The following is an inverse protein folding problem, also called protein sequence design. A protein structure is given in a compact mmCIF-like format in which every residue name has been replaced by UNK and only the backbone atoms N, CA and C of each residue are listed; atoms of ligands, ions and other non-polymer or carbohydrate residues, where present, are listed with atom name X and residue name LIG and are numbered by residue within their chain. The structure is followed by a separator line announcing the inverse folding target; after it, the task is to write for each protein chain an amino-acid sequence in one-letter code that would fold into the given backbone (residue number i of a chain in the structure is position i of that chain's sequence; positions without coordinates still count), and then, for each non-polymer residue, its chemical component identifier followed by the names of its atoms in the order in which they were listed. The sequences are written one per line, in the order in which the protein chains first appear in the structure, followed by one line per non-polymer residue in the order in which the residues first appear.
data_IF_588067033471
#
_entry.id   IF_588067033471
#
_cell.length_a   1.000
_cell.length_b   1.000
_cell.length_c   1.000
_cell.angle_alpha   90.00
_cell.angle_beta   90.00
_cell.angle_gamma   90.00
#
_symmetry.space_group_name_H-M   'P 1'
#
loop_
_entity.id
_entity.type
_entity.pdbx_description
1 polymer ?
#
# COMPACT_ATOMS: atom_id res chain seq x y z
N UNK A 1 -9.94 -9.76 -22.02
CA UNK A 1 -9.61 -9.99 -20.74
C UNK A 1 -8.97 -8.48 -20.04
N UNK A 2 -8.94 -8.88 -18.44
CA UNK A 2 -8.12 -7.26 -18.24
C UNK A 2 -6.96 -7.26 -18.10
N UNK A 3 -5.79 -6.14 -18.54
CA UNK A 3 -4.62 -6.18 -18.91
C UNK A 3 -3.77 -5.96 -17.33
N UNK A 4 -2.42 -6.76 -16.97
CA UNK A 4 -1.58 -6.76 -16.01
C UNK A 4 -2.22 -5.14 -14.90
N UNK A 5 -1.33 -3.88 -16.19
CA UNK A 5 -1.96 -2.74 -15.44
C UNK A 5 -3.37 -2.60 -14.58
N UNK A 6 -4.20 -2.86 -15.33
CA UNK A 6 -5.83 -2.94 -14.59
C UNK A 6 -5.78 -3.36 -13.39
N UNK A 7 -5.52 -4.93 -13.23
CA UNK A 7 -5.65 -5.25 -12.40
C UNK A 7 -4.78 -5.18 -11.23
N UNK A 8 -3.19 -4.91 -11.51
CA UNK A 8 -2.19 -4.15 -10.55
C UNK A 8 -2.76 -2.52 -9.87
N UNK A 9 -3.45 -2.14 -10.50
CA UNK A 9 -4.22 -0.63 -10.21
C UNK A 9 -5.68 -1.01 -9.37
N UNK A 10 -5.94 -2.03 -9.60
CA UNK A 10 -7.58 -2.74 -9.48
C UNK A 10 -7.07 -3.22 -7.28
N UNK A 11 -6.17 -4.06 -7.53
CA UNK A 11 -5.04 -4.52 -6.86
C UNK A 11 -4.28 -4.17 -5.67
N UNK A 12 -4.06 -2.94 -6.32
CA UNK A 12 -3.50 -2.00 -5.44
C UNK A 12 -4.22 -1.33 -3.92
N UNK A 13 -5.68 -0.69 -5.05
CA UNK A 13 -6.81 -0.43 -4.10
C UNK A 13 -7.42 -1.46 -2.96
N UNK A 14 -7.65 -2.80 -3.35
CA UNK A 14 -8.28 -3.23 -2.97
C UNK A 14 -6.98 -3.98 -1.86
N UNK A 15 -5.93 -4.00 -1.72
CA UNK A 15 -5.02 -4.25 -0.72
C UNK A 15 -4.85 -3.09 0.53
N UNK A 16 -5.35 -1.77 -0.06
CA UNK A 16 -5.32 -0.39 0.84
C UNK A 16 -6.45 -0.73 1.44
N UNK A 17 -7.80 -0.97 0.71
CA UNK A 17 -8.78 -1.25 1.40
C UNK A 17 -9.05 -2.35 2.60
N UNK A 18 -8.74 -3.09 2.09
CA UNK A 18 -8.14 -4.46 3.50
C UNK A 18 -7.27 -3.70 4.61
N UNK A 19 -6.51 -3.04 4.66
CA UNK A 19 -6.01 -2.63 5.64
C UNK A 19 -6.60 -1.45 6.48
N UNK A 20 -7.28 -0.99 5.69
CA UNK A 20 -8.36 -0.17 6.48
C UNK A 20 -9.52 -0.75 7.04
N UNK A 21 -9.99 -1.87 6.31
CA UNK A 21 -11.18 -2.69 6.64
C UNK A 21 -10.76 -3.26 8.25
N UNK A 22 -9.75 -3.73 8.03
CA UNK A 22 -8.87 -4.49 9.63
C UNK A 22 -8.75 -3.41 10.56
N UNK A 23 -8.43 -1.90 10.07
CA UNK A 23 -7.99 -1.29 11.26
C UNK A 23 -9.77 -1.07 11.68
N UNK A 24 -10.40 -0.61 10.80
CA UNK A 24 -11.67 -0.28 11.59
C UNK A 24 -12.76 -1.19 12.00
N UNK A 25 -12.22 -2.37 11.82
CA UNK A 25 -12.72 -4.13 12.48
C UNK A 25 -12.20 -4.05 14.04
N UNK A 26 -11.41 -4.06 14.22
CA UNK A 26 -10.52 -3.69 15.54
C UNK A 26 -11.18 -2.53 16.38
N UNK A 27 -10.99 -1.32 15.56
CA UNK A 27 -11.32 0.09 16.76
C UNK A 27 -13.11 -0.60 16.68
N UNK A 28 -13.45 -0.85 16.15
CA UNK A 28 -15.12 -0.99 16.25
C UNK A 28 -15.11 -2.04 17.35
N UNK A 29 -14.25 -3.40 17.14
CA UNK A 29 -14.79 -4.18 18.64
C UNK A 29 -14.15 -3.97 19.66
N UNK A 30 -12.80 -2.77 19.94
CA UNK A 30 -12.67 -2.25 21.31
C UNK A 30 -13.71 -1.39 21.76
N UNK A 31 -14.10 -0.35 20.85
CA UNK A 31 -15.35 0.28 21.21
C UNK A 31 -17.02 -0.76 21.33
N UNK A 32 -17.30 -1.44 20.78
CA UNK A 32 -17.89 -2.44 21.31
C UNK A 32 -18.08 -3.23 22.66
N UNK A 33 -16.86 -3.50 23.21
CA UNK A 33 -16.49 -3.90 24.25
C UNK A 33 -16.20 -2.97 25.29
N UNK A 34 -16.33 -1.55 25.04
CA UNK A 34 -16.50 -0.74 26.02
C UNK A 34 -14.53 -0.53 26.54
N UNK A 35 -13.70 -1.17 25.97
CA UNK A 35 -12.55 -1.24 26.44
C UNK A 35 -11.56 0.46 26.21
N UNK A 36 -12.59 1.13 25.02
CA UNK A 36 -12.02 2.52 24.44
C UNK A 36 -13.42 3.10 24.07
N UNK A 37 -13.46 4.56 24.82
CA UNK A 37 -14.72 5.15 24.44
C UNK A 37 -14.39 4.99 22.77
N UNK A 38 -15.57 5.66 22.12
CA UNK A 38 -16.04 6.14 20.67
C UNK A 38 -14.96 7.07 20.21
N UNK A 39 -14.46 8.20 21.11
CA UNK A 39 -14.25 9.39 20.83
C UNK A 39 -12.51 9.07 21.74
N UNK A 40 -12.16 8.15 22.25
CA UNK A 40 -10.95 7.85 23.01
C UNK A 40 -9.57 7.51 22.09
N UNK A 41 -10.02 7.34 20.62
CA UNK A 41 -8.66 7.17 19.96
C UNK A 41 -7.86 8.60 19.74
N UNK A 42 -6.30 8.76 19.99
CA UNK A 42 -5.63 9.74 19.50
C UNK A 42 -5.31 10.08 18.21
N UNK A 43 -5.38 10.93 17.85
CA UNK A 43 -4.92 11.37 16.18
C UNK A 43 -3.89 10.67 15.75
N UNK A 44 -2.89 10.80 17.04
CA UNK A 44 -1.69 10.02 16.55
C UNK A 44 -1.00 8.53 16.43
N UNK A 45 -2.35 8.02 17.29
CA UNK A 45 -2.12 6.36 17.52
C UNK A 45 -1.20 5.80 18.59
N UNK A 46 -1.18 6.92 19.64
CA UNK A 46 -0.07 6.78 20.71
C UNK A 46 -0.78 5.92 21.79
N UNK A 47 -2.29 5.81 21.96
CA UNK A 47 -2.68 5.12 22.43
C UNK A 47 -3.72 3.56 22.08
N UNK A 48 -3.13 3.36 21.26
CA UNK A 48 -3.25 2.01 20.38
C UNK A 48 -1.94 0.82 20.52
N UNK A 49 -2.54 -0.32 20.65
CA UNK A 49 -0.99 -1.55 20.91
C UNK A 49 -0.41 -1.53 19.33
N UNK A 50 0.78 -1.41 19.80
CA UNK A 50 1.82 -1.48 18.64
C UNK A 50 1.61 -2.45 17.33
N UNK A 51 0.71 -3.42 17.36
CA UNK A 51 -0.02 -4.16 16.10
C UNK A 51 -0.65 -2.69 15.41
N UNK A 52 -1.77 -2.14 16.21
CA UNK A 52 -2.41 -0.95 15.49
C UNK A 52 -1.84 0.29 15.03
N UNK A 53 -0.77 0.18 15.74
CA UNK A 53 0.04 1.55 15.28
C UNK A 53 0.54 0.89 14.19
N UNK A 54 1.47 0.28 13.96
CA UNK A 54 2.09 -0.53 12.91
C UNK A 54 1.02 -0.63 11.39
N UNK A 55 -0.17 -1.10 12.06
CA UNK A 55 -2.11 -0.89 10.83
C UNK A 55 -1.66 0.29 10.26
N UNK A 56 -1.72 1.11 11.36
CA UNK A 56 -2.24 2.55 11.29
C UNK A 56 -1.04 3.64 9.96
N UNK A 57 0.34 2.79 10.47
CA UNK A 57 1.29 3.56 9.82
C UNK A 57 1.20 2.90 7.74
N UNK A 58 1.05 1.60 8.27
CA UNK A 58 1.30 0.52 6.52
C UNK A 58 0.22 0.58 5.83
N UNK A 59 -1.27 1.03 6.57
CA UNK A 59 -2.21 1.39 5.05
C UNK A 59 -1.85 3.22 5.05
N UNK A 60 -1.27 3.99 5.86
CA UNK A 60 -0.96 5.42 5.31
C UNK A 60 -0.07 5.64 4.18
N UNK A 61 1.13 4.44 4.47
CA UNK A 61 2.16 4.20 3.50
C UNK A 61 1.65 4.11 2.08
N UNK A 62 0.51 3.23 2.15
CA UNK A 62 -0.06 2.69 1.12
C UNK A 62 -1.13 3.95 0.50
N UNK A 63 -1.47 5.02 1.16
CA UNK A 63 -2.32 5.98 0.71
C UNK A 63 -1.22 7.09 0.02
N UNK A 64 0.44 6.78 0.57
CA UNK A 64 0.86 7.98 0.37
C UNK A 64 1.49 7.50 -0.81
N UNK A 65 1.76 6.26 -1.38
CA UNK A 65 1.83 5.74 -2.33
C UNK A 65 1.03 5.64 -3.73
N UNK A 66 -0.41 5.43 -3.26
CA UNK A 66 -1.33 5.39 -4.13
C UNK A 66 -1.75 6.18 -5.51
N UNK A 67 -1.51 7.38 -5.36
CA UNK A 67 -1.80 8.51 -6.06
C UNK A 67 -0.75 8.56 -6.87
N UNK A 68 0.97 8.30 -7.18
CA UNK A 68 2.13 7.88 -8.12
C UNK A 68 1.88 7.03 -8.31
N UNK A 69 2.15 5.75 -8.13
CA UNK A 69 1.52 4.45 -8.68
C UNK A 69 0.51 4.56 -9.55
N UNK A 70 -0.82 4.91 -8.97
CA UNK A 70 -2.48 4.67 -9.55
C UNK A 70 -2.35 5.57 -10.77
N UNK A 71 -1.69 7.05 -10.65
CA UNK A 71 -1.59 7.79 -11.45
C UNK A 71 -0.63 7.62 -12.82
N UNK A 72 0.18 6.74 -12.62
CA UNK A 72 1.05 6.14 -14.11
C UNK A 72 0.52 4.92 -14.77
N UNK A 73 -0.26 4.57 -13.86
CA UNK A 73 -1.18 2.78 -14.35
C UNK A 73 -2.33 3.71 -15.32
N UNK A 74 -3.05 4.34 -14.62
CA UNK A 74 -3.80 5.15 -15.26
C UNK A 74 -3.51 5.94 -16.93
N UNK A 75 -2.58 6.44 -16.21
CA UNK A 75 -1.89 7.25 -17.59
C UNK A 75 -1.53 6.16 -18.94
N UNK A 76 -0.84 5.10 -18.29
CA UNK A 76 -0.92 4.19 -19.16
C UNK A 76 -2.13 3.14 -20.07
N UNK A 77 -2.92 3.11 -19.40
CA UNK A 77 -4.48 3.05 -19.55
C UNK A 77 -4.99 3.34 -20.44
N UNK A 78 -5.30 5.13 -20.39
CA UNK A 78 -5.72 6.41 -21.38
C UNK A 78 -4.98 6.76 -22.28
N UNK A 79 -3.97 6.59 -22.13
CA UNK A 79 -3.03 6.30 -23.35
C UNK A 79 -2.64 5.74 -24.37
N UNK A 80 -3.48 4.31 -23.82
CA UNK A 80 -2.80 3.36 -24.83
C UNK A 80 -1.82 2.41 -24.74
N UNK A 81 -0.27 2.59 -23.58
CA UNK A 81 0.96 2.99 -23.48
C UNK A 81 0.97 1.57 -22.39
N UNK A 82 0.09 0.73 -21.90
CA UNK A 82 0.21 -0.39 -21.20
C UNK A 82 1.10 -0.85 -21.27
N UNK A 83 1.88 -1.42 -22.98
CA UNK A 83 2.84 -2.18 -22.99
C UNK A 83 4.15 -1.98 -22.09
N UNK A 84 4.26 -0.69 -21.58
CA UNK A 84 5.41 0.18 -20.61
C UNK A 84 4.96 -0.91 -19.53
N UNK A 85 3.74 -1.12 -18.89
CA UNK A 85 3.78 -0.81 -17.39
C UNK A 85 3.41 -2.46 -17.41
N UNK A 86 2.89 -2.98 -18.25
CA UNK A 86 2.05 -4.35 -17.77
C UNK A 86 3.22 -5.37 -17.69
N UNK A 87 4.44 -5.44 -17.82
CA UNK A 87 5.56 -6.33 -17.18
C UNK A 87 6.15 -5.85 -16.36
N UNK A 88 6.11 -5.13 -15.39
CA UNK A 88 6.57 -4.90 -14.45
C UNK A 88 5.49 -4.59 -13.36
N UNK A 89 4.17 -4.39 -13.49
CA UNK A 89 2.95 -4.34 -12.64
C UNK A 89 2.84 -5.18 -11.50
N UNK A 90 2.96 -6.57 -12.07
CA UNK A 90 2.70 -7.70 -11.01
C UNK A 90 3.95 -7.53 -10.25
N UNK A 91 5.23 -7.42 -10.32
CA UNK A 91 6.37 -6.97 -9.20
C UNK A 91 6.44 -6.14 -8.40
N UNK A 92 5.26 -4.43 -8.77
CA UNK A 92 5.14 -3.95 -8.09
C UNK A 92 3.98 -4.14 -6.78
N UNK A 93 2.79 -4.70 -7.62
CA UNK A 93 1.84 -5.28 -6.39
C UNK A 93 1.93 -6.12 -5.45
N UNK A 94 3.08 -7.18 -5.80
CA UNK A 94 3.80 -7.72 -4.91
C UNK A 94 4.74 -7.35 -3.58
N UNK A 95 6.08 -6.58 -4.51
CA UNK A 95 6.47 -5.78 -3.18
C UNK A 95 5.67 -4.93 -2.48
N UNK A 96 4.66 -4.10 -2.87
CA UNK A 96 3.49 -3.30 -2.34
C UNK A 96 2.66 -4.43 -0.91
N UNK A 97 2.35 -5.81 -1.67
CA UNK A 97 1.69 -6.35 -0.80
C UNK A 97 2.99 -6.84 1.14
N UNK A 98 4.31 -7.18 0.33
CA UNK A 98 5.53 -7.96 1.21
C UNK A 98 5.86 -6.69 1.90
N UNK A 99 5.67 -5.48 1.34
CA UNK A 99 6.54 -4.35 2.26
C UNK A 99 5.16 -4.17 3.82
N UNK A 100 4.14 -3.76 3.14
CA UNK A 100 2.52 -4.25 3.93
C UNK A 100 3.00 -5.32 4.85
N UNK A 101 3.03 -5.87 4.68
CA UNK A 101 2.51 -7.74 5.38
C UNK A 101 4.08 -7.48 6.53
N UNK A 102 5.26 -7.45 6.24
CA UNK A 102 6.53 -7.67 7.02
C UNK A 102 6.74 -5.93 7.86
N UNK A 103 6.04 -5.02 7.50
CA UNK A 103 5.58 -3.73 8.58
C UNK A 103 5.03 -4.43 9.90
N UNK A 104 3.74 -5.01 9.33
CA UNK A 104 2.71 -5.92 10.70
C UNK A 104 3.32 -6.36 11.41
N UNK A 105 4.05 -7.07 10.73
CA UNK A 105 4.56 -8.67 11.74
C UNK A 105 5.95 -8.47 12.42
N UNK A 106 6.87 -7.20 11.65
CA UNK A 106 7.56 -6.90 13.06
C UNK A 106 8.43 -5.64 12.58
N UNK A 107 9.53 -5.58 13.61
CA UNK A 107 10.13 -4.29 13.55
C UNK A 107 11.40 -4.69 13.61
N UNK A 108 11.73 -5.84 13.78
CA UNK A 108 13.37 -6.34 13.56
C UNK A 108 14.25 -5.69 12.46
N UNK A 109 15.71 -5.72 12.64
CA UNK A 109 16.64 -5.63 11.92
C UNK A 109 16.32 -5.74 10.26
N UNK A 110 16.36 -7.30 10.10
CA UNK A 110 16.22 -8.04 9.35
C UNK A 110 14.97 -7.58 8.28
N UNK A 111 13.77 -7.39 9.19
CA UNK A 111 11.95 -6.97 8.88
C UNK A 111 12.46 -5.73 7.88
N UNK A 112 13.27 -4.46 8.79
CA UNK A 112 12.92 -2.92 7.93
C UNK A 112 14.27 -3.75 7.12
N UNK A 113 15.01 -3.92 6.94
CA UNK A 113 16.15 -3.74 5.55
C UNK A 113 15.09 -4.97 4.53
N UNK A 114 14.12 -5.80 4.86
CA UNK A 114 13.43 -6.44 3.61
C UNK A 114 12.06 -5.55 3.13
N UNK A 115 11.41 -4.89 4.10
CA UNK A 115 10.29 -3.87 3.67
C UNK A 115 11.32 -2.67 2.52
N UNK A 116 11.92 -2.15 3.23
CA UNK A 116 12.86 -1.14 2.29
C UNK A 116 13.10 -1.42 1.05
N UNK A 117 13.57 -2.93 1.17
CA UNK A 117 14.34 -3.79 -0.25
C UNK A 117 12.81 -3.67 -1.19
N UNK A 118 11.65 -4.03 -0.50
CA UNK A 118 10.50 -3.80 -1.06
C UNK A 118 10.02 -2.88 -1.47
N UNK A 119 10.25 -1.98 -0.84
CA UNK A 119 10.17 -0.51 -1.05
C UNK A 119 11.04 0.28 -2.09
N UNK A 120 12.32 0.16 -2.23
CA UNK A 120 12.68 0.41 -3.41
C UNK A 120 12.47 -0.36 -4.82
N UNK A 121 12.01 -1.75 -4.73
CA UNK A 121 11.42 -2.49 -6.02
C UNK A 121 10.61 -1.05 -6.79
N UNK A 122 9.60 -1.22 -5.87
CA UNK A 122 8.65 -0.07 -6.17
C UNK A 122 8.61 1.22 -6.53
N UNK A 123 10.09 2.08 -6.18
CA UNK A 123 10.12 2.95 -6.30
C UNK A 123 10.93 3.05 -7.84
N UNK A 124 11.65 1.75 -7.74
CA UNK A 124 12.72 2.03 -9.30
C UNK A 124 11.66 1.77 -10.59
N UNK A 125 10.20 1.10 -9.61
CA UNK A 125 9.71 0.82 -11.11
C UNK A 125 8.81 1.87 -11.67
N UNK A 126 8.16 2.89 -10.25
CA UNK A 126 7.69 3.98 -10.66
C UNK A 126 8.63 5.00 -11.66
N UNK A 127 9.98 5.03 -11.05
CA UNK A 127 10.62 5.95 -11.43
C UNK A 127 11.02 5.30 -13.01
N UNK A 128 11.03 4.21 -13.26
CA UNK A 128 11.51 3.74 -14.46
C UNK A 128 9.85 4.38 -15.91
N UNK A 129 8.82 4.03 -15.08
CA UNK A 129 7.64 4.26 -16.19
C UNK A 129 7.33 5.72 -16.06
N UNK A 130 7.73 6.47 -15.22
CA UNK A 130 7.92 7.82 -15.10
C UNK A 130 8.45 8.22 -16.63
N UNK A 131 9.92 7.97 -16.41
CA UNK A 131 10.48 8.33 -17.86
C UNK A 131 9.96 7.61 -18.95
N UNK A 132 9.84 6.54 -19.02
CA UNK A 132 9.15 5.39 -20.23
C UNK A 132 7.97 6.04 -20.78
N UNK A 133 6.95 6.92 -19.72
CA UNK A 133 5.74 7.63 -20.64
C UNK A 133 5.58 8.75 -20.87
N UNK A 134 6.80 9.57 -20.49
CA UNK A 134 7.32 10.48 -20.62
C UNK A 134 8.00 10.84 -22.16
N UNK A 135 8.85 9.95 -22.33
CA UNK A 135 9.94 9.90 -23.53
C UNK A 135 9.43 9.03 -24.62
N UNK A 136 8.45 8.30 -24.38
CA UNK A 136 7.73 7.38 -25.29
C UNK A 136 6.14 7.68 -25.52
#
# INVERSE_FOLDING_TARGET
MKGASELVLLGFVAWTLILLIVMEAIRSGLVLRKSVPANGFTPDNANLSPFMQRLARAHANCLESLPVVGVLLLAALVTGKTATTDPLAPWLLVARVVQSSVHLASLSEAAVSLRFAAFAVQVAIAAWWTIALLVG
#
